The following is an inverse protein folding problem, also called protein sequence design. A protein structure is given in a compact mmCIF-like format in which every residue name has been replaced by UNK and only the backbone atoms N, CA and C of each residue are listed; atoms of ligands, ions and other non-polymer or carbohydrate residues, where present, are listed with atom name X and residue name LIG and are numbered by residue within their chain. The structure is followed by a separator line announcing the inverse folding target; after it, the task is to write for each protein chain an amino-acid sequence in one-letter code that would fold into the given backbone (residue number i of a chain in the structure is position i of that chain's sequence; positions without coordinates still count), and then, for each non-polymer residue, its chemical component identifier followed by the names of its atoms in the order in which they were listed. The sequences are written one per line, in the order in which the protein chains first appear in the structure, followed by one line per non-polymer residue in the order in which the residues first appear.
data_IF_141762103113
#
_entry.id   IF_141762103113
#
_cell.length_a   1.000
_cell.length_b   1.000
_cell.length_c   1.000
_cell.angle_alpha   90.00
_cell.angle_beta   90.00
_cell.angle_gamma   90.00
#
_symmetry.space_group_name_H-M   'P 1'
#
loop_
_entity.id
_entity.type
_entity.pdbx_description
1 polymer ?
#
# COMPACT_ATOMS: atom_id res chain seq x y z
N UNK A 1 -3.13 6.05 11.04
CA UNK A 1 -1.54 5.04 11.06
C UNK A 1 -1.03 5.38 10.54
N UNK A 2 0.62 5.00 10.15
CA UNK A 2 1.21 4.90 9.75
C UNK A 2 1.65 4.18 8.83
N UNK A 3 1.75 3.53 7.21
CA UNK A 3 2.26 2.73 6.68
C UNK A 3 3.40 3.11 6.05
N UNK A 4 4.50 2.71 6.43
CA UNK A 4 5.92 2.56 5.47
C UNK A 4 6.42 1.56 4.79
N UNK A 5 6.81 1.32 3.89
CA UNK A 5 7.44 0.80 2.82
C UNK A 5 8.81 0.62 2.31
N UNK A 6 9.44 -0.58 2.31
CA UNK A 6 10.67 -0.58 2.24
C UNK A 6 12.15 -0.21 2.78
N UNK A 7 13.18 -0.39 2.62
CA UNK A 7 14.16 -0.96 3.54
C UNK A 7 14.80 0.06 4.00
N UNK A 8 14.84 1.66 4.01
CA UNK A 8 15.02 2.84 4.66
C UNK A 8 14.00 3.83 5.05
N UNK A 9 12.57 3.69 5.10
CA UNK A 9 11.31 3.82 5.71
C UNK A 9 11.43 2.98 7.36
N UNK A 10 11.73 1.96 7.84
CA UNK A 10 11.40 1.10 8.75
C UNK A 10 12.25 2.17 10.10
N UNK A 11 13.05 2.93 10.01
CA UNK A 11 13.29 3.86 11.31
C UNK A 11 12.04 4.98 11.26
N UNK A 12 11.46 5.57 10.56
CA UNK A 12 10.41 6.30 10.38
C UNK A 12 9.28 5.66 11.20
N UNK A 13 9.39 4.14 10.59
CA UNK A 13 7.99 3.55 11.51
C UNK A 13 8.35 3.23 12.72
N UNK A 14 9.54 3.00 13.35
CA UNK A 14 10.24 2.87 14.56
C UNK A 14 9.92 4.43 15.27
N UNK A 15 9.96 5.43 14.78
CA UNK A 15 10.18 6.66 15.82
C UNK A 15 8.55 7.09 15.70
N UNK A 16 7.59 7.02 14.45
CA UNK A 16 6.42 7.29 14.77
C UNK A 16 5.63 6.36 15.55
N UNK A 17 6.23 5.24 16.33
CA UNK A 17 6.19 4.42 17.31
C UNK A 17 4.34 3.28 17.24
N UNK A 18 3.76 3.26 18.02
CA UNK A 18 2.83 1.91 18.28
C UNK A 18 1.65 2.12 16.58
N UNK A 19 1.19 3.29 16.27
CA UNK A 19 0.55 3.26 14.90
C UNK A 19 1.04 3.37 13.43
N UNK A 20 2.38 2.89 13.50
CA UNK A 20 3.08 2.75 12.44
C UNK A 20 3.16 1.12 12.23
N UNK A 21 3.40 1.02 11.34
CA UNK A 21 3.49 -0.62 10.19
C UNK A 21 4.81 -0.40 9.42
N UNK A 22 5.85 -1.50 8.91
CA UNK A 22 6.54 -1.13 8.09
C UNK A 22 5.98 -2.37 7.32
N UNK A 23 6.53 -2.53 6.10
CA UNK A 23 6.39 -3.41 5.13
C UNK A 23 7.39 -3.63 4.26
N UNK A 24 7.96 -4.81 3.87
CA UNK A 24 9.70 -5.19 3.23
C UNK A 24 9.18 -4.28 1.85
N UNK A 25 8.10 -4.73 0.71
CA UNK A 25 7.95 -4.63 -0.16
C UNK A 25 6.23 -3.42 -0.56
N UNK A 26 6.21 -3.03 -2.10
CA UNK A 26 4.85 -2.22 -2.03
C UNK A 26 3.56 -3.70 -1.56
N UNK A 27 3.85 -4.76 -2.41
CA UNK A 27 2.23 -5.98 -2.41
C UNK A 27 2.44 -6.34 -1.77
N UNK A 28 3.40 -6.45 -0.17
CA UNK A 28 2.56 -7.11 1.08
C UNK A 28 1.54 -5.45 1.11
N UNK A 29 2.12 -4.13 1.64
CA UNK A 29 1.47 -2.79 1.73
C UNK A 29 0.40 -2.64 1.00
N UNK A 30 0.21 -3.06 -0.27
CA UNK A 30 -1.30 -3.05 -0.99
C UNK A 30 -2.18 -4.19 -0.58
N UNK A 31 -1.41 -5.72 -0.17
CA UNK A 31 -2.44 -6.34 0.53
C UNK A 31 -3.19 -5.46 1.87
N UNK A 32 -2.88 -5.39 2.52
CA UNK A 32 -2.85 -5.00 3.66
C UNK A 32 -3.88 -3.39 3.75
N UNK A 33 -3.84 -2.59 3.04
CA UNK A 33 -3.99 -1.55 3.12
C UNK A 33 -5.77 -1.99 2.10
N UNK A 34 -5.88 -3.19 1.26
CA UNK A 34 -7.01 -3.81 0.72
C UNK A 34 -7.92 -4.06 1.56
N UNK A 35 -7.34 -4.70 2.65
CA UNK A 35 -8.10 -5.36 3.57
C UNK A 35 -8.71 -4.52 4.93
N UNK A 36 -8.04 -3.30 5.15
CA UNK A 36 -8.26 -1.94 6.34
C UNK A 36 -8.87 -0.94 5.94
N UNK A 37 -8.87 -0.82 4.06
CA UNK A 37 -9.42 0.60 3.69
C UNK A 37 -11.20 0.30 3.27
N UNK A 38 -11.58 1.14 3.87
CA UNK A 38 -13.02 1.24 3.98
C UNK A 38 -13.83 2.43 3.58
N UNK A 39 -14.87 2.10 2.69
CA UNK A 39 -15.36 3.99 2.38
C UNK A 39 -15.58 4.63 3.22
N UNK A 40 -14.73 6.21 3.11
CA UNK A 40 -15.09 7.04 3.96
C UNK A 40 -13.41 7.27 4.39
N UNK A 41 -12.46 6.38 4.10
CA UNK A 41 -10.87 6.53 4.39
C UNK A 41 -10.53 7.96 3.43
N UNK A 42 -10.01 8.43 4.29
CA UNK A 42 -9.10 9.37 3.23
C UNK A 42 -7.39 8.90 3.55
N UNK A 43 -6.53 8.58 2.18
CA UNK A 43 -5.17 7.83 2.46
C UNK A 43 -4.61 8.76 1.97
N UNK A 44 -3.35 9.42 2.37
CA UNK A 44 -1.95 10.41 1.60
C UNK A 44 -1.02 9.30 1.30
N UNK A 45 -0.80 9.35 0.15
CA UNK A 45 0.54 8.50 -0.32
C UNK A 45 1.67 9.29 -0.39
N UNK A 46 2.45 9.20 0.18
CA UNK A 46 3.75 10.23 -0.07
C UNK A 46 5.73 8.89 -0.43
N UNK A 47 5.96 9.48 -1.79
CA UNK A 47 7.24 8.89 -1.95
C UNK A 47 8.02 9.93 -2.84
N UNK A 48 9.44 9.81 -2.68
CA UNK A 48 10.34 10.00 -3.70
C UNK A 48 10.05 9.53 -5.12
N UNK A 49 10.68 9.83 -5.73
CA UNK A 49 10.24 9.66 -7.04
C UNK A 49 10.90 8.13 -7.47
N UNK A 50 11.82 7.77 -6.46
CA UNK A 50 12.47 6.61 -7.25
C UNK A 50 11.87 5.31 -6.21
N UNK A 51 10.84 6.18 -5.09
CA UNK A 51 10.34 5.09 -4.14
C UNK A 51 9.07 4.47 -5.04
N UNK A 52 8.67 5.03 -6.62
CA UNK A 52 7.54 4.29 -7.16
C UNK A 52 6.16 4.52 -6.67
N UNK A 53 5.81 5.71 -5.41
CA UNK A 53 4.45 5.37 -4.87
C UNK A 53 3.12 5.95 -5.77
N UNK A 54 3.61 6.17 -7.28
CA UNK A 54 2.04 6.25 -8.10
C UNK A 54 1.69 4.54 -8.36
N UNK A 55 3.03 3.59 -8.37
CA UNK A 55 2.51 2.41 -8.30
C UNK A 55 1.63 1.70 -7.53
N UNK A 56 1.26 2.21 -6.11
CA UNK A 56 0.50 2.12 -5.47
C UNK A 56 -0.73 2.59 -5.40
N UNK A 57 -0.82 3.82 -5.79
CA UNK A 57 -2.46 4.54 -6.21
C UNK A 57 -2.65 3.76 -7.05
N UNK A 58 -2.07 3.16 -8.04
CA UNK A 58 -2.73 2.83 -9.52
C UNK A 58 -3.39 1.24 -8.87
N UNK A 59 -2.32 0.37 -8.00
CA UNK A 59 -2.87 -1.10 -7.35
C UNK A 59 -4.07 -0.43 -6.81
N UNK A 60 -4.11 -0.04 -5.92
CA UNK A 60 -5.23 0.23 -5.11
C UNK A 60 -6.60 1.22 -5.91
N UNK A 61 -6.48 1.87 -6.85
CA UNK A 61 -7.61 2.32 -7.65
C UNK A 61 -8.15 1.28 -8.70
N UNK A 62 -7.21 0.26 -9.17
CA UNK A 62 -7.66 -1.50 -9.91
C UNK A 62 -8.56 -2.05 -9.20
N UNK A 63 -8.84 -1.65 -7.74
CA UNK A 63 -9.62 -2.64 -7.20
C UNK A 63 -9.16 -4.13 -7.19
N UNK A 64 -9.78 -5.05 -6.63
CA UNK A 64 -8.90 -6.36 -6.37
C UNK A 64 -9.29 -7.01 -7.98
N UNK A 65 -7.93 -7.74 -8.14
CA UNK A 65 -7.85 -8.37 -9.26
C UNK A 65 -9.22 -9.14 -9.35
N UNK A 66 -9.85 -9.07 -9.95
CA UNK A 66 -11.14 -10.19 -10.50
C UNK A 66 -10.27 -11.80 -10.85
N UNK A 67 -10.51 -12.26 -9.82
CA UNK A 67 -10.18 -13.33 -9.91
C UNK A 67 -11.34 -14.61 -10.50
N UNK A 68 -11.38 -13.95 -11.65
CA UNK A 68 -12.08 -14.42 -12.91
C UNK A 68 -12.11 -15.02 -14.08
N UNK A 69 -11.84 -16.16 -14.58
CA UNK A 69 -11.24 -16.33 -15.62
C UNK A 69 -11.74 -15.94 -16.70
N UNK A 70 -10.98 -15.29 -17.92
CA UNK A 70 -11.71 -15.06 -19.47
C UNK A 70 -11.93 -16.17 -19.91
N UNK A 71 -13.36 -16.58 -20.31
CA UNK A 71 -13.47 -17.69 -21.09
C UNK A 71 -13.24 -17.47 -22.48
N UNK A 72 -13.05 -18.29 -23.17
CA UNK A 72 -12.57 -18.28 -24.59
C UNK A 72 -14.17 -18.07 -25.41
N UNK A 73 -14.00 -16.93 -26.21
CA UNK A 73 -14.24 -16.47 -27.05
C UNK A 73 -13.40 -15.84 -28.50
#
# INVERSE_FOLDING_TARGET
ALYAVGELSDAMARAFGSRARHFADQATLIEALRGELVAGNTLLIKGSRGSAMDRVVEALLAGPAENGGRHAA
#
